data_IF_133208911937
#
_entry.id   IF_133208911937
#
_cell.length_a   1.000
_cell.length_b   1.000
_cell.length_c   1.000
_cell.angle_alpha   90.00
_cell.angle_beta   90.00
_cell.angle_gamma   90.00
#
_symmetry.space_group_name_H-M   'P 1'
#
loop_
_entity.id
_entity.type
_entity.pdbx_description
1 polymer ?
#
# COMPACT_ATOMS: atom_id res chain seq x y z
N UNK A 1 27.22 -4.38 -6.41
CA UNK A 1 25.91 -3.97 -6.81
C UNK A 1 24.89 -3.71 -7.51
N UNK A 2 24.11 -4.08 -7.99
CA UNK A 2 23.10 -4.07 -8.71
C UNK A 2 21.76 -3.85 -8.05
N UNK A 3 22.21 -2.65 -7.32
CA UNK A 3 21.03 -1.31 -7.26
C UNK A 3 20.06 -1.96 -8.18
N UNK A 4 19.04 -2.54 -7.04
CA UNK A 4 17.58 -2.43 -7.68
C UNK A 4 17.41 -1.27 -7.86
N UNK A 5 17.58 -0.27 -9.06
CA UNK A 5 16.71 0.93 -9.31
C UNK A 5 15.77 0.53 -9.83
N UNK A 6 14.41 0.72 -8.80
CA UNK A 6 13.48 0.71 -9.14
C UNK A 6 13.21 2.33 -9.97
N UNK A 7 13.46 2.13 -10.94
CA UNK A 7 13.54 3.15 -12.41
C UNK A 7 11.68 3.74 -11.75
N UNK A 8 11.50 4.15 -11.34
CA UNK A 8 10.21 5.17 -11.38
C UNK A 8 10.14 6.42 -12.46
N UNK A 9 10.70 5.77 -13.96
CA UNK A 9 11.36 6.31 -15.28
C UNK A 9 9.28 6.24 -15.95
N UNK A 10 9.41 7.25 -16.24
CA UNK A 10 8.58 7.54 -17.10
C UNK A 10 8.89 6.75 -18.23
N UNK A 11 8.34 6.09 -19.20
CA UNK A 11 8.74 5.35 -20.42
C UNK A 11 8.58 5.80 -20.88
N UNK A 12 9.60 5.92 -22.43
CA UNK A 12 9.83 6.52 -23.73
C UNK A 12 8.85 7.02 -23.94
N UNK A 13 8.53 8.15 -24.99
CA UNK A 13 7.33 8.16 -25.88
C UNK A 13 6.56 7.37 -26.54
N UNK A 14 7.66 6.52 -27.16
CA UNK A 14 7.18 5.33 -28.14
C UNK A 14 6.45 4.27 -27.15
N UNK A 15 6.80 4.09 -26.10
CA UNK A 15 6.46 2.96 -24.91
C UNK A 15 5.11 3.76 -24.58
N UNK A 16 5.32 5.06 -24.23
CA UNK A 16 3.74 5.73 -23.74
C UNK A 16 2.59 5.18 -24.92
N UNK A 17 2.77 5.68 -26.11
CA UNK A 17 1.71 5.27 -27.38
C UNK A 17 1.44 3.95 -27.62
N UNK A 18 2.23 3.21 -27.57
CA UNK A 18 2.32 1.51 -27.38
C UNK A 18 1.13 1.17 -26.27
N UNK A 19 1.19 1.93 -25.15
CA UNK A 19 0.02 1.48 -23.91
C UNK A 19 -0.75 2.05 -23.75
N UNK A 20 -1.08 3.22 -24.57
CA UNK A 20 -1.98 4.05 -24.61
C UNK A 20 -3.94 3.33 -24.40
N UNK A 21 -3.94 2.38 -25.65
CA UNK A 21 -5.14 1.63 -25.45
C UNK A 21 -5.25 1.39 -23.74
N UNK A 22 -4.34 0.30 -23.24
CA UNK A 22 -4.21 -0.41 -21.83
C UNK A 22 -4.22 0.46 -21.13
N UNK A 23 -3.60 1.24 -21.08
CA UNK A 23 -3.68 2.73 -19.70
C UNK A 23 -5.30 3.43 -20.03
N UNK A 24 -5.65 3.91 -20.80
CA UNK A 24 -7.30 3.93 -21.48
C UNK A 24 -7.83 3.22 -20.73
N UNK A 25 -8.19 1.74 -21.13
CA UNK A 25 -8.63 0.59 -20.45
C UNK A 25 -8.78 0.66 -19.01
N UNK A 26 -7.17 0.84 -18.33
CA UNK A 26 -7.15 0.86 -16.92
C UNK A 26 -7.93 1.79 -16.21
N UNK A 27 -7.90 3.38 -16.64
CA UNK A 27 -8.71 4.33 -15.87
C UNK A 27 -10.26 3.90 -15.66
N UNK A 28 -10.64 3.56 -16.89
CA UNK A 28 -12.05 3.68 -16.53
C UNK A 28 -12.07 2.47 -15.99
N UNK A 29 -11.90 1.30 -15.93
CA UNK A 29 -11.84 -0.12 -15.27
C UNK A 29 -11.28 0.71 -13.60
N UNK A 30 -10.79 0.78 -13.17
CA UNK A 30 -10.01 1.65 -12.12
C UNK A 30 -11.42 2.99 -11.37
N UNK A 31 -11.31 3.81 -12.36
CA UNK A 31 -12.56 4.83 -11.85
C UNK A 31 -14.23 3.87 -11.83
N UNK A 32 -14.80 2.98 -12.72
CA UNK A 32 -15.95 2.24 -12.29
C UNK A 32 -16.00 1.41 -11.01
N UNK A 33 -14.23 0.78 -10.76
CA UNK A 33 -14.39 0.04 -9.43
C UNK A 33 -14.18 0.09 -8.48
N UNK A 34 -14.24 2.32 -8.19
CA UNK A 34 -15.10 2.69 -7.07
C UNK A 34 -16.63 2.35 -6.71
N UNK A 35 -17.49 2.64 -7.67
CA UNK A 35 -18.64 1.87 -7.14
C UNK A 35 -19.10 0.41 -6.90
N UNK A 36 -18.26 0.24 -7.56
CA UNK A 36 -18.81 -2.06 -7.21
C UNK A 36 -18.01 -2.92 -6.54
N UNK A 37 -16.87 -2.36 -6.16
CA UNK A 37 -15.74 -3.27 -5.94
C UNK A 37 -14.75 -2.48 -4.57
N UNK A 38 -14.47 -2.95 -3.18
CA UNK A 38 -12.90 -2.28 -2.84
C UNK A 38 -11.68 -1.62 -4.01
N UNK A 39 -11.74 -0.46 -4.15
CA UNK A 39 -10.55 0.38 -4.56
C UNK A 39 -9.44 1.01 -3.57
N UNK A 40 -8.81 0.49 -3.40
CA UNK A 40 -7.94 0.58 -2.74
C UNK A 40 -7.98 1.59 -1.18
N UNK A 41 -9.23 0.98 -0.39
CA UNK A 41 -9.72 1.67 0.59
C UNK A 41 -10.48 2.62 0.49
N UNK A 42 -10.37 3.47 -0.81
CA UNK A 42 -11.53 4.60 -0.90
C UNK A 42 -13.36 4.31 -0.66
N UNK A 43 -13.18 2.77 -1.70
CA UNK A 43 -14.90 2.42 -1.13
C UNK A 43 -14.67 0.98 -0.65
N UNK A 44 -14.21 0.93 0.52
CA UNK A 44 -13.68 -0.03 1.46
C UNK A 44 -14.88 -1.33 1.69
N UNK A 45 -15.76 -0.72 1.75
CA UNK A 45 -17.72 -1.22 2.49
C UNK A 45 -18.58 -1.21 1.04
N UNK A 46 -19.57 -1.46 1.11
CA UNK A 46 -20.84 -1.07 0.48
C UNK A 46 -21.62 -0.45 0.80
N UNK A 47 -21.51 0.42 2.21
CA UNK A 47 -22.36 1.80 2.95
C UNK A 47 -22.02 2.95 2.23
N UNK A 48 -20.08 3.09 2.42
CA UNK A 48 -19.24 4.03 1.62
C UNK A 48 -19.52 3.77 -0.34
N UNK A 49 -19.59 2.89 -0.92
CA UNK A 49 -19.81 2.81 -2.36
C UNK A 49 -21.27 2.75 -2.72
N UNK A 50 -22.13 3.23 -1.99
CA UNK A 50 -23.87 3.37 -2.18
C UNK A 50 -23.94 5.15 -1.94
N UNK A 51 -23.00 5.46 -0.93
CA UNK A 51 -22.89 7.45 -0.49
C UNK A 51 -22.32 7.59 -1.68
N UNK A 52 -20.86 7.17 -1.72
CA UNK A 52 -20.29 7.79 -3.14
C UNK A 52 -20.80 7.73 -4.26
N UNK A 53 -21.92 7.01 -4.77
CA UNK A 53 -22.36 6.45 -6.19
C UNK A 53 -22.95 7.55 -5.89
N UNK A 54 -24.58 7.70 -5.10
CA UNK A 54 -25.51 8.36 -4.97
C UNK A 54 -24.85 9.77 -4.94
N UNK A 55 -23.97 10.28 -4.46
CA UNK A 55 -23.30 11.45 -3.86
C UNK A 55 -23.07 12.05 -5.79
N UNK A 56 -22.43 11.11 -6.18
CA UNK A 56 -21.76 11.47 -7.66
C UNK A 56 -22.77 11.28 -9.24
N UNK A 57 -23.99 10.40 -8.72
CA UNK A 57 -24.39 10.87 -9.39
C UNK A 57 -26.17 11.87 -8.92
N UNK A 58 -26.04 12.34 -8.22
CA UNK A 58 -26.35 13.57 -7.84
C UNK A 58 -25.94 14.35 -8.68
N UNK A 59 -23.97 14.55 -8.71
CA UNK A 59 -23.50 15.62 -8.71
C UNK A 59 -23.89 15.37 -10.96
N UNK A 60 -23.68 15.03 -11.19
CA UNK A 60 -23.83 14.26 -12.66
C UNK A 60 -25.05 14.82 -12.80
N UNK A 61 -26.32 15.14 -12.06
CA UNK A 61 -27.90 15.42 -12.18
C UNK A 61 -27.38 16.60 -12.37
N UNK A 62 -26.87 17.51 -11.70
CA UNK A 62 -26.78 19.11 -11.30
C UNK A 62 -26.24 19.74 -12.69
N UNK A 63 -24.63 18.55 -12.87
CA UNK A 63 -24.20 19.01 -14.08
C UNK A 63 -24.77 19.48 -15.38
N UNK A 64 -25.47 18.31 -15.60
CA UNK A 64 -26.39 18.16 -16.76
C UNK A 64 -27.08 19.32 -16.90
N UNK A 65 -28.08 19.52 -16.33
CA UNK A 65 -29.06 20.62 -15.58
C UNK A 65 -28.41 21.94 -16.05
N UNK A 66 -27.17 21.97 -15.66
CA UNK A 66 -26.32 23.67 -15.56
C UNK A 66 -25.81 24.02 -16.89
N UNK A 67 -25.56 22.71 -17.80
CA UNK A 67 -25.57 22.48 -19.36
C UNK A 67 -26.58 23.07 -20.42
N UNK A 68 -27.56 22.29 -19.85
CA UNK A 68 -28.73 22.78 -20.50
C UNK A 68 -29.11 24.26 -20.53
N UNK A 69 -29.15 24.71 -18.90
CA UNK A 69 -29.43 25.97 -18.17
C UNK A 69 -28.62 26.70 -18.88
N UNK A 70 -27.22 26.60 -19.15
CA UNK A 70 -26.52 28.08 -19.90
C UNK A 70 -26.71 27.47 -21.30
N UNK A 71 -27.31 27.30 -22.07
CA UNK A 71 -27.36 27.01 -23.35
C UNK A 71 -25.96 26.23 -23.93
N UNK A 72 -25.49 25.31 -23.09
CA UNK A 72 -24.26 24.94 -23.71
C UNK A 72 -24.16 23.40 -24.73
N UNK A 73 -23.04 23.71 -25.11
CA UNK A 73 -22.81 22.32 -26.17
C UNK A 73 -22.88 21.12 -25.37
N UNK A 74 -24.56 20.00 -24.93
CA UNK A 74 -24.34 18.66 -24.52
C UNK A 74 -23.15 17.56 -24.56
N UNK A 75 -22.64 18.03 -26.17
CA UNK A 75 -21.58 17.04 -26.79
C UNK A 75 -20.31 17.07 -26.08
N UNK A 76 -20.04 18.55 -25.89
CA UNK A 76 -18.57 19.03 -25.65
C UNK A 76 -18.72 18.96 -24.22
N UNK A 77 -19.70 18.99 -23.30
CA UNK A 77 -19.74 18.94 -21.79
C UNK A 77 -19.63 17.34 -21.29
N UNK A 78 -20.51 16.35 -22.13
CA UNK A 78 -20.36 14.96 -21.87
C UNK A 78 -18.89 14.29 -22.21
N UNK A 79 -18.39 15.02 -23.24
CA UNK A 79 -16.94 14.82 -23.68
C UNK A 79 -16.11 15.19 -22.40
N UNK A 80 -16.07 16.09 -22.03
CA UNK A 80 -15.27 16.85 -21.29
C UNK A 80 -15.56 15.72 -19.31
N UNK A 81 -16.92 15.30 -19.50
CA UNK A 81 -17.23 14.34 -18.11
C UNK A 81 -16.30 12.97 -18.60
N UNK A 82 -16.71 12.13 -19.64
CA UNK A 82 -15.74 11.46 -20.28
C UNK A 82 -14.30 11.23 -20.18
N UNK A 83 -13.81 12.62 -20.07
CA UNK A 83 -12.44 12.83 -19.63
C UNK A 83 -11.89 12.63 -18.09
N UNK A 84 -12.81 12.69 -17.22
CA UNK A 84 -13.17 12.86 -15.72
C UNK A 84 -11.80 11.60 -15.40
N UNK A 85 -12.29 10.16 -15.56
CA UNK A 85 -11.83 9.20 -15.27
C UNK A 85 -9.78 9.33 -15.66
N UNK A 86 -9.78 9.91 -16.69
CA UNK A 86 -8.38 10.23 -17.08
C UNK A 86 -7.44 11.48 -16.40
N UNK A 87 -8.33 12.23 -16.03
CA UNK A 87 -7.95 12.94 -15.23
C UNK A 87 -7.56 12.71 -14.08
N UNK A 88 -8.35 12.09 -13.20
CA UNK A 88 -8.14 11.26 -12.11
C UNK A 88 -6.95 10.70 -12.02
N UNK A 89 -6.60 9.95 -13.31
CA UNK A 89 -5.12 8.90 -13.29
C UNK A 89 -3.66 9.43 -14.00
N UNK A 90 -3.69 11.14 -14.36
CA UNK A 90 -2.95 11.70 -15.37
C UNK A 90 -1.53 10.90 -14.92
N UNK A 91 -1.38 10.98 -13.54
CA UNK A 91 0.23 10.55 -13.05
C UNK A 91 0.15 8.69 -13.43
N UNK A 92 -1.00 7.98 -13.26
CA UNK A 92 -0.55 6.78 -13.47
C UNK A 92 -0.71 6.74 -14.42
N UNK A 93 -0.83 7.07 -15.87
CA UNK A 93 -1.18 7.32 -17.11
C UNK A 93 -0.01 7.59 -17.97
N UNK A 94 0.88 8.25 -17.11
CA UNK A 94 2.36 8.06 -17.37
C UNK A 94 3.32 7.57 -17.01
N UNK A 95 2.69 6.62 -15.96
CA UNK A 95 3.91 5.78 -15.36
C UNK A 95 3.41 3.86 -16.49
N UNK A 96 4.21 3.67 -17.04
CA UNK A 96 3.69 2.28 -18.05
C UNK A 96 4.18 1.14 -17.63
N UNK A 97 4.53 0.99 -16.34
CA UNK A 97 4.95 -0.32 -16.30
C UNK A 97 4.07 -0.93 -14.92
N UNK A 98 3.45 0.05 -13.77
CA UNK A 98 2.82 0.13 -12.45
C UNK A 98 1.65 0.28 -12.56
N UNK A 99 0.68 -0.23 -11.87
CA UNK A 99 -0.72 0.55 -11.80
C UNK A 99 -0.64 1.42 -10.48
N UNK A 100 -1.53 2.74 -10.44
CA UNK A 100 -1.17 3.09 -9.64
C UNK A 100 -0.85 3.04 -8.43
N UNK A 101 0.13 3.40 -7.38
CA UNK A 101 0.24 3.43 -5.85
C UNK A 101 -0.53 3.87 -4.94
N UNK A 102 -0.95 3.78 -3.89
CA UNK A 102 -1.65 4.20 -2.78
C UNK A 102 -1.48 5.80 -2.70
N UNK A 103 -0.29 6.31 -2.91
CA UNK A 103 -0.51 7.68 -3.16
C UNK A 103 -0.82 8.48 -3.86
N UNK A 104 -0.87 7.43 -5.09
CA UNK A 104 -1.53 8.32 -6.19
C UNK A 104 -3.07 8.35 -6.22
N UNK A 105 -3.92 7.67 -5.80
CA UNK A 105 -5.18 7.31 -5.53
C UNK A 105 -5.75 8.44 -4.72
N UNK A 106 -5.33 9.29 -4.17
CA UNK A 106 -5.81 11.14 -3.58
C UNK A 106 -6.60 11.39 -4.65
N UNK A 107 -6.38 11.91 -5.98
CA UNK A 107 -7.37 12.37 -6.98
C UNK A 107 -8.17 11.88 -7.31
N UNK A 108 -9.06 10.55 -6.54
CA UNK A 108 -10.08 10.14 -6.68
C UNK A 108 -10.99 10.82 -5.23
N UNK A 109 -10.11 11.28 -4.55
CA UNK A 109 -10.95 12.58 -3.43
C UNK A 109 -12.01 13.67 -4.30
N UNK A 110 -11.52 13.70 -5.55
CA UNK A 110 -12.60 14.77 -6.40
C UNK A 110 -13.77 13.95 -6.49
N UNK A 111 -13.86 12.65 -6.93
CA UNK A 111 -15.18 12.39 -7.03
C UNK A 111 -16.11 12.87 -5.39
N UNK A 112 -15.68 13.01 -4.36
CA UNK A 112 -16.21 13.42 -3.76
C UNK A 112 -16.66 14.66 -3.39
N UNK A 113 -15.59 15.20 -3.62
CA UNK A 113 -15.82 16.97 -4.40
C UNK A 113 -16.67 17.56 -4.94
N UNK A 114 -16.76 16.76 -6.68
CA UNK A 114 -17.59 16.87 -7.39
C UNK A 114 -19.22 17.29 -7.28
N UNK A 115 -19.98 16.49 -6.53
CA UNK A 115 -20.93 16.99 -6.05
C UNK A 115 -21.59 18.08 -5.57
N UNK A 116 -20.69 18.93 -4.77
CA UNK A 116 -20.21 20.06 -3.84
C UNK A 116 -19.88 21.22 -5.24
N UNK A 117 -19.13 20.96 -5.87
CA UNK A 117 -18.32 21.90 -6.60
C UNK A 117 -20.25 21.86 -8.03
N UNK A 118 -20.41 21.08 -7.83
CA UNK A 118 -22.43 21.06 -8.77
C UNK A 118 -23.11 22.01 -8.15
N UNK A 119 -22.99 22.07 -6.72
CA UNK A 119 -24.13 22.54 -6.10
C UNK A 119 -23.53 24.24 -5.42
N UNK A 120 -22.43 24.13 -5.31
CA UNK A 120 -22.37 25.63 -5.65
C UNK A 120 -22.49 26.63 -6.77
N UNK A 121 -22.46 25.71 -8.05
CA UNK A 121 -22.59 26.40 -9.28
C UNK A 121 -23.65 26.45 -9.65
N UNK A 122 -24.59 26.03 -8.98
CA UNK A 122 -26.67 26.06 -9.14
C UNK A 122 -26.87 27.55 -8.86
N UNK A 123 -26.95 27.70 -9.59
CA UNK A 123 -28.41 29.22 -9.68
C UNK A 123 -29.01 29.49 -10.02
N UNK A 124 -29.57 28.46 -9.50
CA UNK A 124 -31.23 27.69 -9.69
C UNK A 124 -32.18 28.59 -9.34
N UNK A 125 -32.84 29.62 -10.26
CA UNK A 125 -34.49 30.61 -9.02
C UNK A 125 -35.32 28.76 -9.58
N UNK A 126 -35.13 27.48 -9.89
CA UNK A 126 -35.69 26.56 -9.25
C UNK A 126 -36.05 26.43 -7.78
N UNK A 127 -37.33 25.79 -7.84
CA UNK A 127 -37.80 25.42 -6.43
C UNK A 127 -37.02 25.30 -5.29
N UNK A 128 -36.50 26.28 -4.84
CA UNK A 128 -35.99 26.14 -3.31
C UNK A 128 -36.00 24.70 -2.77
N UNK A 129 -37.07 24.13 -2.48
CA UNK A 129 -37.11 22.69 -1.80
C UNK A 129 -36.26 21.43 -2.33
N UNK A 130 -36.68 21.81 -3.72
CA UNK A 130 -35.95 20.57 -4.29
C UNK A 130 -33.89 20.75 -4.63
N UNK A 131 -33.74 21.95 -4.53
CA UNK A 131 -32.13 22.15 -4.58
C UNK A 131 -31.43 21.92 -2.71
N UNK A 132 -32.70 22.44 -1.88
CA UNK A 132 -32.29 22.17 -0.25
C UNK A 132 -32.26 20.99 -0.28
N UNK A 133 -33.27 19.98 -0.11
CA UNK A 133 -33.49 18.86 -0.28
C UNK A 133 -31.97 17.98 -0.63
N UNK A 134 -32.04 18.41 -2.35
CA UNK A 134 -30.67 17.63 -2.72
C UNK A 134 -29.11 18.19 -2.06
N UNK A 135 -29.05 19.20 -1.52
CA UNK A 135 -28.19 19.72 -0.35
C UNK A 135 -28.20 18.93 0.56
N UNK A 136 -29.03 18.45 1.19
CA UNK A 136 -29.52 18.02 2.21
C UNK A 136 -28.45 16.58 2.39
N UNK A 137 -29.30 15.81 0.96
CA UNK A 137 -28.66 14.76 0.92
C UNK A 137 -27.18 14.55 0.59
N UNK A 138 -26.71 15.61 -0.34
CA UNK A 138 -25.20 15.62 -0.17
C UNK A 138 -24.20 16.19 1.02
N UNK A 139 -24.69 16.61 1.65
CA UNK A 139 -24.51 17.34 3.50
C UNK A 139 -24.30 15.76 3.80
N UNK A 140 -25.29 15.01 3.85
CA UNK A 140 -25.57 13.89 4.66
C UNK A 140 -24.84 12.97 4.51
N UNK A 141 -24.73 12.34 3.23
CA UNK A 141 -23.66 11.64 2.32
C UNK A 141 -22.28 12.00 3.24
N UNK A 142 -22.03 13.24 3.31
CA UNK A 142 -20.60 13.71 3.24
C UNK A 142 -20.16 13.41 4.64
N UNK A 143 -21.64 13.52 5.91
CA UNK A 143 -20.45 13.60 7.28
C UNK A 143 -21.10 12.19 7.91
N UNK A 144 -21.85 11.10 6.72
CA UNK A 144 -21.73 9.66 6.88
C UNK A 144 -20.38 9.52 6.43
N UNK A 145 -19.93 9.29 5.25
CA UNK A 145 -18.51 9.44 4.45
C UNK A 145 -17.61 9.48 5.69
N UNK A 146 -17.75 10.65 5.83
CA UNK A 146 -16.51 11.07 7.09
C UNK A 146 -16.34 10.36 8.30
N UNK A 147 -17.72 9.59 8.91
CA UNK A 147 -17.78 8.86 10.15
C UNK A 147 -17.11 7.32 9.48
N UNK A 148 -17.00 7.05 8.24
CA UNK A 148 -16.83 5.86 7.94
C UNK A 148 -15.50 5.91 7.28
N UNK A 149 -14.73 6.98 6.62
CA UNK A 149 -13.43 6.76 7.12
C UNK A 149 -12.94 7.12 8.73
N UNK A 150 -13.68 7.79 9.27
CA UNK A 150 -12.60 8.14 10.57
C UNK A 150 -12.83 6.86 11.57
N UNK A 151 -13.75 5.43 11.05
CA UNK A 151 -13.39 3.99 11.79
C UNK A 151 -12.55 3.53 10.70
N UNK A 152 -12.61 3.48 9.95
CA UNK A 152 -11.31 2.88 8.87
C UNK A 152 -9.92 3.31 9.25
N UNK A 153 -9.72 4.72 9.71
CA UNK A 153 -8.62 5.48 9.88
C UNK A 153 -8.15 5.08 11.26
N UNK A 154 -9.33 4.62 12.02
CA UNK A 154 -8.87 4.15 13.50
C UNK A 154 -8.51 2.94 13.37
N UNK A 155 -9.23 2.07 13.16
CA UNK A 155 -8.68 0.71 12.55
C UNK A 155 -7.23 0.28 11.88
N UNK A 156 -7.12 1.19 11.23
CA UNK A 156 -5.84 1.20 10.46
C UNK A 156 -4.65 1.48 11.45
N UNK A 157 -5.34 2.86 12.09
CA UNK A 157 -4.29 3.13 13.11
C UNK A 157 -3.94 2.23 14.37
N UNK A 158 -4.93 1.00 14.98
CA UNK A 158 -4.73 0.51 15.99
C UNK A 158 -4.29 -0.76 15.02
N UNK A 159 -4.63 -1.19 14.49
CA UNK A 159 -3.43 -2.47 13.51
C UNK A 159 -1.96 -1.90 12.89
N UNK A 160 -1.72 -0.66 12.94
CA UNK A 160 0.18 0.24 12.52
C UNK A 160 0.28 0.01 13.82
N UNK A 161 -0.25 0.52 15.38
CA UNK A 161 0.10 0.39 16.43
C UNK A 161 0.66 -1.01 17.23
N UNK A 162 -0.48 -2.10 16.89
CA UNK A 162 0.36 -3.49 17.17
C UNK A 162 1.08 -4.25 16.03
N UNK A 163 1.03 -4.01 15.16
CA UNK A 163 2.23 -4.49 14.27
C UNK A 163 3.63 -3.68 15.08
N UNK A 164 3.73 -2.29 15.18
CA UNK A 164 4.94 -2.04 16.00
C UNK A 164 4.88 -2.71 17.13
N UNK A 165 4.18 -2.72 17.65
CA UNK A 165 4.39 -3.36 19.48
C UNK A 165 4.98 -4.94 18.75
N UNK A 166 4.33 -5.48 17.92
CA UNK A 166 4.72 -7.13 17.39
C UNK A 166 6.29 -6.99 16.99
N UNK A 167 6.70 -6.04 16.35
CA UNK A 167 7.92 -5.83 15.50
C UNK A 167 8.91 -5.36 16.41
N UNK A 168 8.93 -4.51 17.67
CA UNK A 168 9.39 -4.42 18.79
C UNK A 168 10.01 -5.20 19.71
N UNK A 169 8.96 -5.99 19.78
CA UNK A 169 8.78 -7.61 20.80
C UNK A 169 9.76 -8.72 20.27
N UNK A 170 9.76 -8.33 18.87
CA UNK A 170 10.35 -9.85 17.52
C UNK A 170 12.32 -9.58 17.99
N UNK A 171 11.87 -8.25 17.64
CA UNK A 171 13.51 -7.98 17.14
C UNK A 171 13.97 -7.61 18.31
N UNK A 172 13.85 -7.13 19.39
CA UNK A 172 14.25 -6.87 20.70
C UNK A 172 14.56 -8.79 21.35
N UNK A 173 13.54 -9.10 21.40
CA UNK A 173 13.64 -10.98 21.30
C UNK A 173 15.53 -11.65 20.76
N UNK A 174 15.31 -11.12 19.32
CA UNK A 174 16.14 -11.24 18.29
C UNK A 174 17.45 -11.22 18.81
N UNK A 175 17.48 -9.23 18.97
CA UNK A 175 18.74 -8.89 19.23
C UNK A 175 19.44 -9.40 20.64
N UNK A 176 18.35 -9.59 21.81
CA UNK A 176 18.59 -10.37 22.77
C UNK A 176 19.19 -11.97 22.38
N UNK A 177 18.63 -12.56 21.64
CA UNK A 177 19.42 -14.09 21.37
C UNK A 177 20.88 -13.79 21.14
N UNK A 178 20.87 -12.82 20.33
CA UNK A 178 22.07 -12.36 19.54
C UNK A 178 23.25 -12.04 20.81
N UNK A 179 22.90 -11.42 21.15
CA UNK A 179 24.14 -11.13 22.97
C UNK A 179 24.08 -11.67 23.58
N UNK A 180 23.70 -12.93 23.30
CA UNK A 180 23.98 -14.02 24.53
C UNK A 180 23.90 -15.19 23.95
N UNK A 181 24.60 -14.90 22.94
CA UNK A 181 25.42 -15.97 21.88
C UNK A 181 26.61 -16.04 22.58
N UNK A 182 27.30 -17.84 22.99
CA UNK A 182 29.01 -17.45 23.14
C UNK A 182 29.68 -17.03 22.05
N UNK A 183 30.87 -16.20 22.61
CA UNK A 183 31.80 -15.68 21.96
C UNK A 183 30.83 -14.49 21.00
N UNK A 184 30.11 -13.78 21.52
CA UNK A 184 29.40 -12.67 20.64
C UNK A 184 30.19 -11.59 20.86
N UNK A 185 30.20 -10.54 19.79
CA UNK A 185 31.36 -9.60 19.88
C UNK A 185 30.42 -8.28 18.50
N UNK A 186 30.55 -7.32 19.05
CA UNK A 186 29.69 -5.85 18.59
C UNK A 186 30.32 -5.85 17.47
N UNK A 187 31.88 -6.37 17.09
CA UNK A 187 32.24 -6.17 15.52
C UNK A 187 31.88 -7.39 14.57
N UNK A 188 31.04 -8.18 14.90
CA UNK A 188 31.07 -9.65 14.34
C UNK A 188 29.59 -9.20 13.14
N UNK A 189 29.97 -9.43 12.07
CA UNK A 189 28.64 -8.71 11.43
C UNK A 189 27.28 -9.62 10.79
N UNK A 190 26.37 -9.11 10.93
CA UNK A 190 24.84 -9.60 10.88
C UNK A 190 24.54 -10.29 9.35
N UNK A 191 24.75 -11.48 9.55
CA UNK A 191 23.68 -11.91 8.16
C UNK A 191 22.24 -12.60 8.39
N UNK A 192 21.04 -11.77 7.73
CA UNK A 192 19.80 -12.40 7.94
C UNK A 192 19.38 -13.33 6.55
N UNK A 193 19.19 -14.81 6.67
CA UNK A 193 19.33 -15.85 5.79
C UNK A 193 17.39 -15.72 5.97
N UNK A 194 17.65 -15.65 4.11
CA UNK A 194 15.85 -15.19 3.91
C UNK A 194 15.43 -14.38 4.18
N UNK A 195 13.42 -14.24 3.82
CA UNK A 195 12.76 -13.22 4.19
C UNK A 195 11.62 -13.79 5.21
N UNK A 196 11.15 -12.63 6.03
CA UNK A 196 9.69 -12.84 6.66
C UNK A 196 8.56 -13.55 6.07
N UNK A 197 8.45 -14.71 5.92
CA UNK A 197 7.44 -14.76 5.76
C UNK A 197 5.82 -14.03 5.90
N UNK A 198 5.21 -13.52 5.00
CA UNK A 198 4.14 -12.59 4.86
C UNK A 198 2.93 -13.08 5.99
N UNK A 199 2.94 -14.56 5.99
CA UNK A 199 2.05 -15.45 6.66
C UNK A 199 2.49 -15.62 7.74
N UNK A 200 3.23 -15.53 8.59
CA UNK A 200 3.79 -15.74 10.13
C UNK A 200 3.44 -14.47 10.37
N UNK A 201 2.43 -14.18 11.16
CA UNK A 201 1.88 -13.04 11.72
C UNK A 201 2.12 -13.39 13.49
N UNK A 202 2.97 -13.40 14.48
CA UNK A 202 2.95 -13.45 15.77
C UNK A 202 1.35 -13.44 16.24
N UNK A 203 0.58 -12.85 15.82
CA UNK A 203 -0.76 -12.50 16.31
C UNK A 203 -2.00 -12.51 15.42
N UNK A 204 -2.34 -13.36 15.24
CA UNK A 204 -4.11 -13.45 13.97
C UNK A 204 -4.47 -12.06 14.20
N UNK A 205 -4.50 -10.99 13.57
CA UNK A 205 -5.00 -9.74 13.68
C UNK A 205 -6.03 -9.52 12.66
N UNK A 206 -6.25 -10.47 12.28
CA UNK A 206 -7.49 -10.63 10.97
C UNK A 206 -9.01 -10.41 11.81
N UNK A 207 -8.49 -11.13 13.31
CA UNK A 207 -9.66 -10.66 14.00
C UNK A 207 -10.25 -9.41 14.62
N UNK A 208 -9.05 -8.15 14.61
CA UNK A 208 -9.52 -7.04 14.42
C UNK A 208 -10.07 -6.09 13.01
N UNK A 209 -9.37 -6.97 12.15
CA UNK A 209 -9.35 -6.31 10.80
C UNK A 209 -9.99 -7.29 9.78
N UNK A 210 -11.39 -7.50 9.16
CA UNK A 210 -11.82 -7.78 8.00
C UNK A 210 -11.57 -6.93 6.53
N UNK A 211 -10.71 -7.32 6.40
CA UNK A 211 -10.31 -6.00 4.91
C UNK A 211 -9.05 -6.28 4.44
N UNK A 212 -8.66 -6.54 3.43
CA UNK A 212 -7.33 -5.90 2.24
C UNK A 212 -7.53 -4.35 2.44
N UNK A 213 -7.16 -3.71 3.19
CA UNK A 213 -6.98 -2.23 3.73
C UNK A 213 -5.20 -2.14 2.81
N UNK A 214 -5.32 -1.43 2.04
CA UNK A 214 -3.99 -0.94 1.82
C UNK A 214 -3.08 -0.12 2.64
N UNK A 215 -2.17 -0.32 3.00
CA UNK A 215 -1.86 0.12 4.05
C UNK A 215 -1.79 -0.01 5.57
N UNK A 216 -2.53 -1.33 5.79
CA UNK A 216 -2.54 -2.16 7.07
C UNK A 216 -1.09 -2.78 6.90
N UNK A 217 -0.45 -2.46 7.92
CA UNK A 217 1.00 -3.54 8.14
C UNK A 217 0.66 -4.63 9.42
N UNK A 218 1.53 -5.85 8.99
CA UNK A 218 1.49 -6.55 9.69
C UNK A 218 3.19 -6.37 10.35
N UNK A 219 3.79 -6.89 11.32
CA UNK A 219 5.21 -6.93 11.90
C UNK A 219 5.80 -6.79 10.45
N UNK A 220 6.09 -7.87 9.54
CA UNK A 220 6.95 -8.21 8.69
C UNK A 220 6.47 -6.79 7.60
N UNK A 221 5.80 -6.46 7.39
CA UNK A 221 5.29 -5.24 6.84
C UNK A 221 5.51 -3.75 7.39
N UNK A 222 5.61 -3.42 8.73
CA UNK A 222 5.89 -2.89 9.15
C UNK A 222 7.65 -2.40 9.15
N UNK A 223 8.41 -3.50 9.40
CA UNK A 223 9.56 -3.07 9.01
C UNK A 223 9.94 -4.20 8.12
N UNK A 224 10.01 -3.78 6.72
CA UNK A 224 10.63 -4.25 5.41
C UNK A 224 12.26 -4.14 5.29
N UNK A 225 12.75 -4.93 4.10
CA UNK A 225 14.04 -5.13 4.12
C UNK A 225 14.81 -3.88 4.48
N UNK A 226 14.32 -2.44 3.69
CA UNK A 226 15.43 -1.75 3.42
C UNK A 226 14.79 -0.80 4.88
N UNK A 227 13.96 -1.16 5.78
CA UNK A 227 14.03 -0.21 7.39
C UNK A 227 14.15 -0.84 8.78
N UNK A 228 14.79 -2.54 8.12
CA UNK A 228 15.10 -3.12 9.33
C UNK A 228 16.59 -2.45 9.73
N UNK A 229 17.11 -2.81 9.27
CA UNK A 229 19.02 -1.90 9.46
C UNK A 229 18.68 -0.48 10.48
N UNK A 230 17.83 0.12 9.65
CA UNK A 230 17.24 1.68 10.49
C UNK A 230 16.52 1.32 11.91
N UNK A 231 15.96 0.40 11.97
CA UNK A 231 15.00 -0.08 12.99
C UNK A 231 15.75 -0.95 14.05
N UNK A 232 17.25 -1.36 13.71
CA UNK A 232 17.75 -2.52 14.80
C UNK A 232 18.78 -1.01 14.92
N UNK A 233 19.35 -0.30 14.33
CA UNK A 233 20.41 0.51 14.77
C UNK A 233 19.39 1.57 15.60
N UNK A 234 18.79 2.63 15.05
CA UNK A 234 18.22 3.64 16.01
C UNK A 234 17.22 3.53 17.12
N UNK A 235 16.36 2.05 16.33
CA UNK A 235 15.53 2.14 17.96
C UNK A 235 16.17 0.94 18.48
N UNK A 236 16.51 0.06 18.44
CA UNK A 236 17.13 -0.72 19.14
C UNK A 236 18.51 -0.52 19.64
N UNK A 237 19.07 0.24 18.86
CA UNK A 237 20.57 0.90 19.49
C UNK A 237 21.76 -0.71 19.21
N UNK A 238 21.29 -1.34 18.36
CA UNK A 238 21.82 -2.54 17.51
C UNK A 238 22.59 -1.76 16.28
N UNK A 239 23.72 -1.57 15.98
CA UNK A 239 24.12 -1.30 14.63
C UNK A 239 25.71 -2.14 14.25
N UNK A 240 24.44 -3.65 13.64
CA UNK A 240 26.19 -4.63 13.09
C UNK A 240 26.29 -3.56 11.88
N UNK A 241 27.27 -4.48 11.40
CA UNK A 241 27.65 -4.32 9.71
C UNK A 241 26.97 -5.54 9.68
N UNK A 242 25.49 -5.25 8.66
CA UNK A 242 24.38 -6.06 8.10
C UNK A 242 25.63 -6.41 6.95
N UNK A 243 26.04 -7.85 6.60
CA UNK A 243 26.35 -8.75 5.13
C UNK A 243 24.85 -9.32 4.78
N UNK A 244 24.73 -8.84 2.84
CA UNK A 244 23.93 -9.32 2.44
C UNK A 244 23.94 -11.14 1.83
N UNK A 245 23.03 -12.01 2.38
CA UNK A 245 22.37 -13.12 2.12
C UNK A 245 22.93 -13.48 0.44
N UNK A 246 22.70 -12.63 -0.29
CA UNK A 246 23.21 -13.13 -1.34
C UNK A 246 24.58 -13.04 -1.80
N UNK A 247 25.05 -12.09 -1.18
CA UNK A 247 26.44 -12.02 -1.56
C UNK A 247 27.26 -13.18 -0.31
N UNK A 248 26.77 -13.52 1.16
CA UNK A 248 27.13 -14.26 1.99
C UNK A 248 27.31 -15.63 1.00
N UNK A 249 26.06 -16.65 0.77
CA UNK A 249 26.23 -17.93 0.34
C UNK A 249 27.28 -18.92 -0.57
N UNK A 250 27.05 -17.68 -1.75
CA UNK A 250 28.43 -17.67 -2.57
C UNK A 250 29.67 -17.93 -2.26
N UNK A 251 29.65 -17.06 -1.82
CA UNK A 251 31.01 -17.41 -0.66
C UNK A 251 31.08 -18.32 0.79
N UNK A 252 30.60 -18.83 0.88
CA UNK A 252 30.29 -19.91 1.84
C UNK A 252 30.95 -21.20 1.19
N UNK A 253 31.82 -22.36 2.53
CA UNK A 253 31.81 -23.42 1.78
C UNK A 253 30.56 -24.44 2.10
N UNK A 254 30.89 -25.47 1.50
CA UNK A 254 29.80 -26.76 1.27
C UNK A 254 29.37 -27.23 2.82
N UNK A 255 30.47 -27.05 4.27
CA UNK A 255 30.12 -27.67 5.06
C UNK A 255 29.46 -26.78 5.67
N UNK A 256 29.32 -25.31 5.59
CA UNK A 256 28.68 -24.24 6.16
C UNK A 256 27.24 -23.99 5.25
N UNK A 257 27.23 -24.67 4.24
CA UNK A 257 26.17 -24.80 3.31
C UNK A 257 24.98 -25.64 3.99
N UNK A 258 25.84 -26.85 4.22
CA UNK A 258 24.61 -27.82 5.28
C UNK A 258 24.34 -27.42 6.30
N UNK A 259 24.96 -26.74 7.33
CA UNK A 259 24.66 -26.41 8.56
C UNK A 259 23.84 -25.34 8.29
N UNK A 260 23.48 -24.47 7.54
CA UNK A 260 22.64 -23.62 7.54
C UNK A 260 21.20 -23.97 7.12
N UNK A 261 21.17 -25.44 6.18
CA UNK A 261 20.47 -26.20 5.54
C UNK A 261 19.45 -26.90 6.76
N UNK A 262 20.66 -27.30 7.43
CA UNK A 262 20.06 -28.18 9.18
C UNK A 262 19.41 -27.46 9.65
N UNK A 263 19.80 -25.96 9.84
CA UNK A 263 19.55 -25.01 11.29
C UNK A 263 17.90 -24.65 10.81
N UNK A 264 17.46 -24.87 12.05
CA UNK A 264 15.88 -24.30 12.64
C UNK A 264 15.81 -22.61 11.88
N UNK A 265 14.75 -22.23 11.78
CA UNK A 265 13.88 -21.33 11.10
C UNK A 265 13.71 -20.22 12.58
N UNK A 266 13.92 -18.99 12.73
CA UNK A 266 13.57 -17.92 13.80
C UNK A 266 12.15 -18.04 13.63
N UNK A 267 11.76 -18.26 14.93
CA UNK A 267 12.33 -18.08 16.35
C UNK A 267 12.44 -19.36 16.95
N UNK A 268 13.00 -20.61 16.46
CA UNK A 268 12.98 -21.82 16.99
C UNK A 268 14.31 -21.80 17.76
N UNK A 269 15.02 -22.51 18.66
CA UNK A 269 15.85 -22.25 19.41
C UNK A 269 16.99 -22.81 18.49
N UNK A 270 18.39 -22.21 18.45
CA UNK A 270 19.30 -22.79 17.61
C UNK A 270 19.05 -22.20 15.95
N UNK A 271 17.85 -21.31 15.85
CA UNK A 271 17.99 -20.32 14.52
C UNK A 271 18.94 -19.37 14.54
N UNK A 272 19.53 -19.25 15.98
CA UNK A 272 20.89 -17.57 15.31
C UNK A 272 22.17 -18.73 15.80
N UNK A 273 23.30 -18.30 14.83
CA UNK A 273 24.55 -18.44 15.19
C UNK A 273 25.32 -17.87 14.80
N UNK A 274 26.75 -17.91 15.30
CA UNK A 274 27.93 -17.53 14.53
C UNK A 274 28.47 -18.70 13.97
N UNK A 275 28.84 -18.16 12.63
CA UNK A 275 29.47 -19.13 11.77
C UNK A 275 30.21 -18.23 10.63
N UNK A 276 31.67 -18.78 10.84
CA UNK A 276 32.87 -18.02 9.59
C UNK A 276 32.78 -16.49 10.34
N UNK A 277 32.86 -16.06 11.56
CA UNK A 277 32.87 -14.93 12.11
C UNK A 277 31.68 -13.98 11.81
N UNK A 278 30.73 -14.52 11.69
CA UNK A 278 29.33 -13.44 10.71
C UNK A 278 28.25 -14.49 11.67
N UNK A 279 27.28 -13.94 12.33
CA UNK A 279 26.10 -14.00 13.23
C UNK A 279 25.32 -14.07 12.17
N UNK A 280 24.50 -15.54 12.37
CA UNK A 280 23.57 -15.66 11.09
C UNK A 280 21.97 -16.04 11.69
N UNK A 281 21.29 -15.23 11.03
CA UNK A 281 19.61 -15.83 12.20
C UNK A 281 19.21 -15.71 10.90
N UNK A 282 18.33 -16.90 10.57
CA UNK A 282 17.86 -17.92 9.58
C UNK A 282 16.45 -17.70 9.98
N UNK A 283 15.87 -16.64 8.76
CA UNK A 283 14.25 -16.20 8.82
C UNK A 283 13.58 -17.18 7.94
N UNK A 284 14.01 -18.08 6.81
CA UNK A 284 12.70 -18.71 6.42
C UNK A 284 13.69 -19.88 5.31
N UNK A 285 13.54 -20.30 4.38
CA UNK A 285 14.31 -21.51 3.56
C UNK A 285 14.34 -20.79 2.37
N UNK A 286 13.81 -19.62 1.71
CA UNK A 286 13.82 -18.98 0.15
C UNK A 286 14.80 -19.04 -0.17
N UNK A 287 16.13 -18.57 0.21
CA UNK A 287 17.28 -18.25 -0.09
C UNK A 287 17.92 -19.51 -0.41
N UNK A 288 17.16 -20.61 -0.40
CA UNK A 288 17.51 -22.04 -1.16
C UNK A 288 17.03 -22.14 -2.54
N UNK A 289 15.95 -21.57 -3.02
CA UNK A 289 15.12 -21.38 -4.04
C UNK A 289 16.07 -20.85 -5.37
N UNK A 290 16.44 -19.48 -4.95
CA UNK A 290 16.98 -18.61 -5.36
C UNK A 290 18.49 -19.02 -5.74
N UNK A 291 19.27 -19.67 -5.13
CA UNK A 291 20.65 -20.98 -5.95
C UNK A 291 20.38 -21.07 -6.68
N UNK A 292 19.50 -21.94 -6.74
CA UNK A 292 19.24 -22.98 -7.61
C UNK A 292 18.81 -22.38 -9.39
N UNK A 293 18.41 -21.39 -9.33
CA UNK A 293 18.40 -20.71 -10.62
C UNK A 293 19.73 -20.19 -11.34
N UNK A 294 20.60 -20.13 -10.87
CA UNK A 294 22.21 -19.98 -11.10
C UNK A 294 22.79 -20.81 -11.68
#
# INVERSE_FOLDING_TARGET
GKEMSVTYGAGSVPELLANLPHALARCYRDFASVFYSDFRGISHNLVVRLLITVSFLIGICLYEALLLKRHKSLLLGNALLLLFPIALEVIGFTMVSRGMDTLTVYSYALILVFPFAMLSLCDFKVNTRILNFLYSCVMISSLLLTWQYAILANNVYTTMDLAKLEASSYYTTMVTQIKSLDHYSTELPLCLLGTNSEDETLYDLSAYYKGDVRGQMTCNRYINMYSRHYFLSVFLGYDPQVINWQDFIPAADQQTCLTLQEMPCYPAAGSIAIINDTIIVKLSNDYLTASSEK
#
